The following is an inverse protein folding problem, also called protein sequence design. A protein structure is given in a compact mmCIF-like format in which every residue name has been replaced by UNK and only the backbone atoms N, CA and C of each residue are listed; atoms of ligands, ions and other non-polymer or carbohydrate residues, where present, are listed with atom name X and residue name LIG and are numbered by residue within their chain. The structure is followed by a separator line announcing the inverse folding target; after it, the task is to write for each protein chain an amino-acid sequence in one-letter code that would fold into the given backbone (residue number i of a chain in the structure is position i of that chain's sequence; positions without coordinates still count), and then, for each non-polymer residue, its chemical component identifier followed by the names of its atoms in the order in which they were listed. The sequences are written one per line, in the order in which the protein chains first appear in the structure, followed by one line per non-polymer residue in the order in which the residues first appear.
data_IF_827715050225
#
_entry.id   IF_827715050225
#
_cell.length_a   1.000
_cell.length_b   1.000
_cell.length_c   1.000
_cell.angle_alpha   90.00
_cell.angle_beta   90.00
_cell.angle_gamma   90.00
#
_symmetry.space_group_name_H-M   'P 1'
#
loop_
_entity.id
_entity.type
_entity.pdbx_description
1 polymer ?
#
# COMPACT_ATOMS: atom_id res chain seq x y z
N UNK A 1 -34.22 -2.69 1.87
CA UNK A 1 -33.76 -2.06 1.80
C UNK A 1 -33.82 -1.02 2.65
N UNK A 2 -33.41 -1.02 3.70
CA UNK A 2 -32.98 -0.25 3.25
C UNK A 2 -32.27 0.21 3.14
N UNK A 3 -32.56 0.17 2.69
CA UNK A 3 -31.74 0.65 1.68
C UNK A 3 -31.37 2.26 2.97
N UNK A 4 -31.59 2.34 3.74
CA UNK A 4 -31.17 3.63 4.38
C UNK A 4 -29.37 4.07 4.23
N UNK A 5 -28.36 3.12 4.30
CA UNK A 5 -27.29 2.61 3.38
C UNK A 5 -27.29 3.68 2.00
N UNK A 6 -28.09 2.90 1.39
CA UNK A 6 -28.38 3.56 -0.29
C UNK A 6 -28.55 5.03 0.17
N UNK A 7 -29.70 5.30 1.14
CA UNK A 7 -30.40 6.73 0.69
C UNK A 7 -28.86 7.61 1.37
N UNK A 8 -27.97 7.09 2.09
CA UNK A 8 -26.89 7.97 2.09
C UNK A 8 -25.66 7.81 1.07
N UNK A 9 -26.06 8.12 0.20
CA UNK A 9 -25.11 7.93 -1.26
C UNK A 9 -24.19 9.20 -0.44
N UNK A 10 -23.71 9.41 0.01
CA UNK A 10 -22.37 10.33 0.21
C UNK A 10 -21.54 9.73 0.20
N UNK A 11 -21.12 10.31 -0.98
CA UNK A 11 -19.70 9.68 -1.92
C UNK A 11 -18.26 9.77 -0.97
N UNK A 12 -17.63 8.98 -0.23
CA UNK A 12 -16.17 9.24 0.13
C UNK A 12 -15.36 10.53 -0.86
N UNK A 13 -14.36 10.72 -0.14
CA UNK A 13 -13.54 11.64 -0.63
C UNK A 13 -12.50 10.64 -0.86
N UNK A 14 -11.77 10.86 -1.64
CA UNK A 14 -11.10 10.25 -2.68
C UNK A 14 -9.36 10.44 -2.45
N UNK A 15 -8.56 10.22 -2.16
CA UNK A 15 -7.12 10.34 -2.25
C UNK A 15 -6.48 9.11 -3.01
N UNK A 16 -6.07 9.86 -4.28
CA UNK A 16 -5.23 9.18 -5.32
C UNK A 16 -3.88 9.27 -5.45
N UNK A 17 -3.10 8.56 -5.14
CA UNK A 17 -1.76 8.68 -5.47
C UNK A 17 -1.21 7.45 -6.31
N UNK A 18 -0.80 7.82 -7.46
CA UNK A 18 -0.44 6.59 -8.45
C UNK A 18 -1.57 5.37 -8.12
N UNK A 19 -1.21 3.95 -8.35
CA UNK A 19 -2.06 3.03 -7.93
C UNK A 19 -2.97 3.23 -6.53
N UNK A 20 -2.83 4.04 -5.73
CA UNK A 20 -2.97 4.36 -4.24
C UNK A 20 -4.14 4.94 -4.53
N UNK A 21 -5.18 4.48 -3.75
CA UNK A 21 -6.76 5.01 -3.48
C UNK A 21 -7.11 4.65 -1.95
N UNK A 22 -7.10 5.68 -1.26
CA UNK A 22 -7.59 5.88 -0.12
C UNK A 22 -8.77 6.48 0.28
N UNK A 23 -10.46 6.41 0.48
CA UNK A 23 -11.71 6.32 1.04
C UNK A 23 -11.77 7.03 1.90
N UNK A 24 -12.23 7.91 2.22
CA UNK A 24 -12.39 8.73 3.37
C UNK A 24 -13.99 9.26 3.87
N UNK A 25 -14.32 8.84 4.42
CA UNK A 25 -16.02 8.74 5.33
C UNK A 25 -15.91 8.84 6.43
N UNK A 26 -17.06 10.14 6.98
CA UNK A 26 -17.30 10.81 8.20
C UNK A 26 -18.93 10.41 8.47
N UNK A 27 -19.43 9.20 7.36
CA UNK A 27 -21.01 8.64 8.03
C UNK A 27 -21.69 10.40 7.34
N UNK A 28 -21.74 11.01 6.71
CA UNK A 28 -22.23 12.09 6.48
C UNK A 28 -22.22 13.33 7.52
N UNK A 29 -21.38 13.00 8.39
CA UNK A 29 -21.30 14.20 9.78
C UNK A 29 -20.93 15.63 9.25
N UNK A 30 -19.25 15.06 8.51
CA UNK A 30 -18.62 16.76 8.05
C UNK A 30 -18.20 16.72 6.98
N UNK A 31 -18.64 16.75 5.63
CA UNK A 31 -17.92 17.13 4.28
C UNK A 31 -16.45 18.31 5.04
N UNK A 32 -16.90 19.04 5.76
CA UNK A 32 -15.12 19.85 5.88
C UNK A 32 -14.31 19.20 6.88
N UNK A 33 -14.36 18.21 7.62
CA UNK A 33 -13.93 17.30 7.99
C UNK A 33 -13.58 15.97 7.14
N UNK A 34 -13.96 15.71 6.34
CA UNK A 34 -13.80 14.95 5.00
C UNK A 34 -12.67 15.42 4.46
N UNK A 35 -12.66 16.86 3.77
CA UNK A 35 -11.72 17.56 3.28
C UNK A 35 -10.30 17.51 3.71
N UNK A 36 -10.63 18.00 5.36
CA UNK A 36 -9.39 18.45 6.33
C UNK A 36 -8.17 16.99 5.74
N UNK A 37 -8.84 16.22 5.94
CA UNK A 37 -8.31 14.83 6.04
C UNK A 37 -8.19 14.07 4.73
N UNK A 38 -8.96 14.37 3.47
CA UNK A 38 -7.88 14.39 2.59
C UNK A 38 -6.79 15.13 2.02
N UNK A 39 -6.62 16.51 2.93
CA UNK A 39 -5.43 16.93 2.77
C UNK A 39 -4.40 15.98 3.19
N UNK A 40 -4.43 15.96 4.68
CA UNK A 40 -3.33 15.33 5.43
C UNK A 40 -3.06 14.03 5.14
N UNK A 41 -4.23 13.33 4.78
CA UNK A 41 -3.72 12.08 4.43
C UNK A 41 -3.09 12.37 2.50
N UNK A 42 -3.20 13.47 2.01
CA UNK A 42 -2.59 13.01 0.94
C UNK A 42 -1.17 13.26 0.80
N UNK A 43 -0.98 14.47 2.08
CA UNK A 43 0.45 14.58 2.48
C UNK A 43 0.95 13.41 2.82
N UNK A 44 0.27 13.03 3.97
CA UNK A 44 1.17 11.76 4.83
C UNK A 44 1.28 10.12 4.10
N UNK A 45 0.51 10.03 3.18
CA UNK A 45 0.52 8.85 2.28
C UNK A 45 1.07 9.35 0.65
N UNK A 46 1.95 9.89 0.30
CA UNK A 46 2.21 10.64 -1.46
C UNK A 46 3.25 9.60 -1.80
N UNK A 47 4.09 10.33 -2.14
CA UNK A 47 5.12 9.35 -3.57
C UNK A 47 5.76 8.55 -3.03
N UNK A 48 5.71 8.38 -1.43
CA UNK A 48 7.04 7.04 -1.44
C UNK A 48 6.21 5.98 -1.00
N UNK A 49 4.35 6.10 -0.81
CA UNK A 49 4.05 5.02 -0.67
C UNK A 49 3.57 4.35 -2.39
N UNK A 50 3.42 5.65 -2.72
CA UNK A 50 2.99 5.06 -4.78
C UNK A 50 3.94 4.62 -5.29
N UNK A 51 5.28 4.92 -4.50
CA UNK A 51 6.42 4.59 -5.74
C UNK A 51 6.70 2.45 -4.95
N UNK A 52 6.48 2.66 -3.71
CA UNK A 52 6.77 1.05 -2.80
C UNK A 52 5.21 0.29 -3.47
N UNK A 53 4.19 0.88 -3.94
CA UNK A 53 3.19 -0.39 -4.39
C UNK A 53 3.21 -0.18 -5.69
N UNK A 54 4.31 0.20 -6.76
CA UNK A 54 4.41 0.29 -8.04
C UNK A 54 5.39 -0.92 -8.11
N UNK A 55 6.15 -0.80 -7.19
CA UNK A 55 7.61 -1.53 -6.93
C UNK A 55 7.08 -3.39 -6.89
N UNK A 56 6.11 -3.29 -5.05
CA UNK A 56 5.88 -4.53 -4.86
C UNK A 56 4.56 -5.00 -6.30
N UNK A 57 3.80 -4.35 -6.81
CA UNK A 57 3.27 -4.43 -7.73
C UNK A 57 3.80 -5.92 -8.97
N UNK A 58 5.48 -5.06 -9.27
CA UNK A 58 6.18 -5.74 -9.89
C UNK A 58 6.46 -6.62 -9.49
N UNK A 59 6.85 -7.33 -8.26
CA UNK A 59 7.10 -8.46 -7.91
C UNK A 59 6.34 -9.33 -7.64
N UNK A 60 5.03 -9.31 -7.73
CA UNK A 60 3.47 -9.79 -7.63
C UNK A 60 3.42 -10.98 -8.39
N UNK A 61 4.02 -11.15 -9.24
CA UNK A 61 3.82 -12.26 -10.21
C UNK A 61 4.53 -13.00 -9.73
N UNK A 62 6.26 -12.89 -9.27
CA UNK A 62 7.08 -13.90 -9.24
C UNK A 62 6.60 -14.73 -7.81
N UNK A 63 6.01 -13.32 -7.13
CA UNK A 63 5.46 -13.97 -5.47
C UNK A 63 4.59 -15.14 -6.09
N UNK A 64 3.54 -15.01 -6.73
CA UNK A 64 2.49 -16.17 -7.41
C UNK A 64 2.80 -16.91 -7.70
N UNK A 65 4.42 -16.97 -8.77
CA UNK A 65 4.70 -18.38 -9.48
C UNK A 65 5.80 -19.29 -8.73
N UNK A 66 6.18 -18.56 -7.69
CA UNK A 66 7.14 -19.08 -6.72
C UNK A 66 7.11 -19.30 -5.33
N UNK A 67 6.00 -18.73 -4.45
CA UNK A 67 5.61 -19.19 -3.69
C UNK A 67 4.58 -19.68 -3.27
N UNK A 68 4.49 -20.95 -2.99
CA UNK A 68 3.18 -22.00 -3.28
C UNK A 68 2.03 -21.68 -2.39
N UNK A 69 1.94 -21.12 -0.94
CA UNK A 69 1.13 -20.78 -0.10
C UNK A 69 0.68 -19.28 0.04
N UNK A 70 -0.98 -18.91 -0.04
CA UNK A 70 -1.08 -17.61 0.28
C UNK A 70 -0.01 -17.25 1.65
N UNK A 71 -0.37 -17.68 3.08
CA UNK A 71 0.56 -17.85 4.05
C UNK A 71 2.41 -17.52 3.32
N UNK A 72 2.63 -17.84 2.63
CA UNK A 72 4.28 -17.94 2.32
C UNK A 72 3.99 -16.24 1.22
N UNK A 73 3.28 -16.10 0.47
CA UNK A 73 3.16 -14.94 -0.17
C UNK A 73 2.92 -13.85 0.62
N UNK A 74 2.02 -13.94 1.76
CA UNK A 74 1.61 -12.26 2.85
C UNK A 74 2.95 -12.34 3.99
N UNK A 75 3.34 -13.54 4.31
CA UNK A 75 5.05 -13.44 4.88
C UNK A 75 5.72 -12.64 4.41
N UNK A 76 5.95 -13.29 2.82
CA UNK A 76 7.04 -12.27 2.31
C UNK A 76 7.04 -10.95 1.84
N UNK A 77 5.73 -10.75 1.72
CA UNK A 77 5.24 -9.23 1.38
C UNK A 77 5.30 -8.49 2.72
N UNK A 78 4.96 -9.23 3.82
CA UNK A 78 4.96 -8.42 5.37
C UNK A 78 6.17 -8.08 5.26
N UNK A 79 7.22 -9.13 5.27
CA UNK A 79 8.86 -9.16 5.67
C UNK A 79 9.25 -8.04 4.74
N UNK A 80 8.99 -7.21 3.79
CA UNK A 80 9.26 -6.20 3.15
C UNK A 80 8.55 -5.08 4.18
N UNK A 81 7.25 -4.57 3.84
CA UNK A 81 6.78 -3.62 4.21
C UNK A 81 6.81 -3.60 5.66
N UNK A 82 7.32 -4.18 6.11
CA UNK A 82 7.55 -4.00 7.95
C UNK A 82 9.13 -3.97 8.44
N UNK A 83 9.32 -4.31 7.24
CA UNK A 83 11.02 -4.31 7.88
C UNK A 83 12.01 -3.66 8.31
N UNK A 84 12.91 -3.61 8.39
CA UNK A 84 14.18 -2.82 8.61
C UNK A 84 15.05 -2.88 7.79
N UNK A 85 15.93 -2.32 7.44
CA UNK A 85 15.37 -0.67 6.93
C UNK A 85 13.73 -0.60 6.25
N UNK A 86 13.35 0.42 7.26
CA UNK A 86 11.62 0.96 6.67
C UNK A 86 12.17 0.91 4.56
N UNK A 87 11.26 0.58 4.10
CA UNK A 87 11.05 1.16 2.67
C UNK A 87 10.47 2.43 2.37
N UNK A 88 9.63 2.85 3.12
CA UNK A 88 9.17 4.41 2.92
C UNK A 88 9.83 5.22 3.53
N UNK A 89 10.60 4.46 4.73
CA UNK A 89 11.93 5.99 4.75
C UNK A 89 13.34 5.67 3.32
N UNK A 90 13.61 4.65 2.66
CA UNK A 90 14.43 5.06 1.71
C UNK A 90 14.14 5.30 0.84
N UNK A 91 12.57 5.15 0.50
CA UNK A 91 11.98 6.07 -0.94
C UNK A 91 11.96 7.66 0.03
N UNK A 92 11.75 7.80 0.87
CA UNK A 92 11.93 9.39 0.91
C UNK A 92 12.86 9.94 0.67
N UNK A 93 14.19 9.47 1.23
CA UNK A 93 15.29 9.78 0.86
C UNK A 93 15.98 9.63 -0.35
N UNK A 94 15.27 9.32 -1.27
CA UNK A 94 15.49 8.87 -2.84
C UNK A 94 16.58 7.52 -3.07
N UNK A 95 16.49 6.37 -1.96
CA UNK A 95 17.17 5.36 -2.20
C UNK A 95 16.07 4.30 -2.98
N UNK A 96 15.77 4.17 -4.20
CA UNK A 96 15.14 3.65 -4.43
C UNK A 96 15.67 1.83 -5.19
N UNK A 97 17.28 2.04 -5.30
CA UNK A 97 18.13 0.94 -5.35
C UNK A 97 18.03 0.25 -4.31
N UNK A 98 18.38 0.96 -3.15
CA UNK A 98 18.24 0.01 -1.89
C UNK A 98 16.94 -0.93 -1.46
N UNK A 99 15.61 -0.14 -1.78
CA UNK A 99 14.53 -0.93 -2.07
C UNK A 99 14.46 -2.04 -2.70
N UNK A 100 14.85 -2.08 -4.14
CA UNK A 100 14.82 -2.52 -4.91
C UNK A 100 15.89 -4.35 -4.61
N UNK A 101 17.14 -3.81 -3.54
CA UNK A 101 17.95 -4.64 -3.16
C UNK A 101 17.69 -5.32 -1.83
N UNK A 102 16.44 -4.77 -0.93
CA UNK A 102 15.58 -5.37 0.13
C UNK A 102 14.78 -6.02 -0.39
N UNK A 103 14.43 -5.93 -1.55
CA UNK A 103 13.23 -6.88 -2.03
C UNK A 103 14.35 -8.85 -2.69
N UNK A 104 15.00 -7.80 -3.52
CA UNK A 104 15.61 -9.10 -3.93
C UNK A 104 16.37 -9.84 -2.71
N UNK A 105 17.24 -9.77 -1.99
CA UNK A 105 17.02 -10.15 -0.73
C UNK A 105 16.23 -11.19 0.41
N UNK A 106 14.68 -10.39 0.27
CA UNK A 106 13.78 -11.29 0.38
C UNK A 106 13.04 -12.62 -0.60
N UNK A 107 13.75 -11.76 -1.42
CA UNK A 107 13.08 -13.21 -2.42
C UNK A 107 13.96 -14.78 -2.60
N UNK A 108 15.16 -14.21 -2.33
CA UNK A 108 16.36 -15.36 -1.92
C UNK A 108 15.93 -15.94 -0.74
N UNK A 109 15.71 -15.38 0.51
CA UNK A 109 15.45 -15.50 1.66
C UNK A 109 14.00 -16.54 1.38
N UNK A 110 13.18 -16.26 0.64
CA UNK A 110 11.80 -17.24 0.89
C UNK A 110 11.55 -18.09 -0.19
N UNK A 111 12.79 -17.79 -1.43
CA UNK A 111 12.05 -18.63 -2.44
C UNK A 111 12.35 -20.45 -1.94
N UNK A 112 12.17 -21.13 -1.99
CA UNK A 112 12.21 -22.49 -1.92
C UNK A 112 13.44 -23.17 -2.57
N UNK A 113 14.73 -23.39 -1.71
CA UNK A 113 15.32 -24.83 -2.01
C UNK A 113 15.15 -25.59 -2.76
N UNK A 114 16.30 -25.19 -4.49
CA UNK A 114 16.11 -26.35 -5.55
C UNK A 114 16.72 -27.40 -5.20
#
# INVERSE_FOLDING_TARGET
VDVPPLCNFILPAIVRTGPLAVAISTAGASPALAKRMKREIAELFGEPYANLAVILNEVRGWAKATLPTYQDRRQFFESIVGGDPDPIELLRTGRVAAVRELIEDAMRAYAPVA
#
